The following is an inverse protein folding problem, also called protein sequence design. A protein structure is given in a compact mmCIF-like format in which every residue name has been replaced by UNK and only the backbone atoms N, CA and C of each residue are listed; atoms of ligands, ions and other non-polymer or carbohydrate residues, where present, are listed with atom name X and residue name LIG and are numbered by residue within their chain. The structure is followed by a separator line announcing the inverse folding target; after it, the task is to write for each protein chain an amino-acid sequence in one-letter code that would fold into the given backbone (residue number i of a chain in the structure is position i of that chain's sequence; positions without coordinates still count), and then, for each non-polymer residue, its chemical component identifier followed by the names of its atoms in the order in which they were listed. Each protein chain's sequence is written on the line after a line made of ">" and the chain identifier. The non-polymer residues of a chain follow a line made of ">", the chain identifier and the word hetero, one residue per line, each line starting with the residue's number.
data_IF_852220644039
#
_entry.id   IF_852220644039
#
_cell.length_a   1.000
_cell.length_b   1.000
_cell.length_c   1.000
_cell.angle_alpha   90.00
_cell.angle_beta   90.00
_cell.angle_gamma   90.00
#
_symmetry.space_group_name_H-M   'P 1'
#
loop_
_entity.id
_entity.type
_entity.pdbx_description
1 polymer ?
#
# COMPACT_ATOMS: atom_id res chain seq x y z
N UNK A 1 -60.36 -38.39 18.88
CA UNK A 1 -58.99 -38.25 19.12
C UNK A 1 -59.05 -36.86 17.47
N UNK A 2 -58.95 -35.77 17.82
CA UNK A 2 -58.64 -34.66 16.51
C UNK A 2 -57.09 -34.93 16.08
N UNK A 3 -56.80 -34.97 14.32
CA UNK A 3 -55.31 -34.78 14.43
C UNK A 3 -54.84 -32.88 14.44
N UNK A 4 -53.64 -32.83 14.92
CA UNK A 4 -53.01 -31.83 14.77
C UNK A 4 -52.96 -30.97 13.42
N UNK A 5 -53.52 -29.65 13.44
CA UNK A 5 -53.42 -29.00 12.29
C UNK A 5 -52.04 -28.61 11.89
N UNK A 6 -51.90 -28.64 10.64
CA UNK A 6 -50.14 -28.60 10.30
C UNK A 6 -49.36 -26.73 10.41
N UNK A 7 -50.05 -26.10 10.85
CA UNK A 7 -49.91 -24.64 10.85
C UNK A 7 -48.68 -24.22 12.16
N UNK A 8 -48.18 -24.56 12.88
CA UNK A 8 -47.25 -24.48 13.78
C UNK A 8 -46.32 -24.85 13.29
N UNK A 9 -45.46 -24.35 12.62
CA UNK A 9 -43.79 -24.41 12.01
C UNK A 9 -43.68 -23.06 12.44
N UNK A 10 -42.53 -22.92 13.22
CA UNK A 10 -41.90 -21.68 13.50
C UNK A 10 -40.92 -20.75 12.47
N UNK A 11 -41.46 -19.94 11.70
CA UNK A 11 -40.62 -19.53 10.47
C UNK A 11 -39.18 -19.76 10.58
N UNK A 12 -39.17 -20.42 9.49
CA UNK A 12 -37.67 -21.00 9.26
C UNK A 12 -37.02 -19.82 9.31
N UNK A 13 -36.10 -19.92 10.24
CA UNK A 13 -34.44 -18.64 10.68
C UNK A 13 -34.51 -19.03 8.87
N UNK A 14 -34.14 -17.21 8.64
CA UNK A 14 -33.79 -17.29 7.56
C UNK A 14 -32.05 -17.51 7.45
N UNK A 15 -31.69 -18.46 6.84
CA UNK A 15 -29.85 -18.90 7.15
C UNK A 15 -29.38 -17.61 6.28
N UNK A 16 -28.88 -16.55 7.00
CA UNK A 16 -27.83 -15.60 6.82
C UNK A 16 -26.98 -16.13 6.41
N UNK A 17 -26.39 -15.66 4.92
CA UNK A 17 -25.40 -15.88 4.08
C UNK A 17 -23.75 -15.94 4.95
N UNK A 18 -23.29 -17.26 4.91
CA UNK A 18 -22.25 -17.26 5.88
C UNK A 18 -21.12 -16.19 5.55
N UNK A 19 -20.30 -15.50 6.55
CA UNK A 19 -19.72 -14.17 6.64
C UNK A 19 -18.44 -14.38 5.49
N UNK A 20 -18.17 -13.64 4.93
CA UNK A 20 -17.16 -13.31 3.74
C UNK A 20 -15.49 -13.63 4.79
N UNK A 21 -14.71 -14.45 4.15
CA UNK A 21 -13.53 -14.80 4.19
C UNK A 21 -13.11 -13.31 4.44
N UNK A 22 -12.05 -13.66 5.12
CA UNK A 22 -11.05 -12.08 4.95
C UNK A 22 -10.13 -12.14 3.96
N UNK A 23 -9.84 -13.05 2.51
CA UNK A 23 -9.47 -12.90 1.33
C UNK A 23 -10.45 -12.60 0.58
N UNK A 24 -11.86 -12.83 0.82
CA UNK A 24 -13.25 -12.50 -0.32
C UNK A 24 -13.45 -10.58 0.48
N UNK A 25 -13.23 -10.52 1.76
CA UNK A 25 -13.17 -9.38 1.87
C UNK A 25 -12.32 -8.05 1.72
N UNK A 26 -10.88 -8.78 1.34
CA UNK A 26 -9.89 -8.19 1.08
C UNK A 26 -9.39 -7.48 -0.69
N UNK A 27 -10.40 -8.85 -0.95
CA UNK A 27 -10.53 -8.72 -2.97
C UNK A 27 -12.10 -7.43 -3.20
N UNK A 28 -12.84 -7.78 -2.42
CA UNK A 28 -14.59 -6.82 -2.78
C UNK A 28 -14.40 -5.68 -2.31
N UNK A 29 -13.52 -5.13 -1.50
CA UNK A 29 -12.65 -4.15 -0.65
C UNK A 29 -11.56 -3.77 -1.01
N UNK A 30 -11.10 -3.92 -1.83
CA UNK A 30 -9.40 -3.47 -2.23
C UNK A 30 -9.14 -2.59 -2.92
N UNK A 31 -10.14 -1.41 -3.34
CA UNK A 31 -10.04 -0.15 -3.74
C UNK A 31 -10.38 0.92 -2.77
N UNK A 32 -11.26 0.39 -1.55
CA UNK A 32 -11.40 1.15 -0.67
C UNK A 32 -10.26 0.79 0.21
N UNK A 33 -9.66 0.12 0.26
CA UNK A 33 -8.53 -0.23 1.59
C UNK A 33 -7.10 0.40 1.32
N UNK A 34 -6.78 1.18 2.16
CA UNK A 34 -5.26 1.86 2.56
C UNK A 34 -4.53 1.06 3.68
N UNK A 35 -3.21 0.34 3.83
CA UNK A 35 -2.85 -0.37 4.31
C UNK A 35 -1.15 0.88 5.08
N UNK A 36 -1.20 0.86 6.40
CA UNK A 36 -0.02 1.18 6.39
C UNK A 36 1.28 0.11 7.30
N UNK A 37 2.12 0.90 7.37
CA UNK A 37 3.55 -0.20 8.05
C UNK A 37 4.59 1.25 8.33
N UNK A 38 5.18 0.89 9.71
CA UNK A 38 6.91 1.70 9.64
C UNK A 38 8.20 0.29 9.37
N UNK A 39 9.03 0.98 8.30
CA UNK A 39 10.04 0.25 8.06
C UNK A 39 11.11 0.65 8.90
N UNK A 40 12.13 0.28 9.43
CA UNK A 40 13.48 0.35 9.83
C UNK A 40 14.26 0.77 8.69
N UNK A 41 15.56 1.61 8.60
CA UNK A 41 16.67 1.02 8.02
C UNK A 41 17.87 1.80 9.00
N UNK A 42 18.97 1.37 8.64
CA UNK A 42 20.18 2.05 9.33
C UNK A 42 21.24 2.86 8.22
N UNK A 43 21.61 3.68 8.94
CA UNK A 43 22.31 4.89 8.69
C UNK A 43 24.08 4.16 8.01
N UNK A 44 24.93 4.43 7.67
CA UNK A 44 26.27 4.19 7.59
C UNK A 44 27.27 5.07 8.84
N UNK A 45 26.65 6.25 9.87
CA UNK A 45 26.67 6.00 10.97
C UNK A 45 26.11 5.56 12.05
N UNK A 46 25.71 4.32 11.51
CA UNK A 46 24.93 2.93 12.77
C UNK A 46 23.82 3.48 13.48
N UNK A 47 23.12 4.54 12.90
CA UNK A 47 21.59 5.15 13.55
C UNK A 47 20.92 4.92 12.48
N UNK A 48 19.85 4.38 13.68
CA UNK A 48 18.35 4.02 13.05
C UNK A 48 17.42 5.09 12.25
N UNK A 49 17.03 4.70 11.01
CA UNK A 49 15.63 5.86 10.95
C UNK A 49 14.57 5.07 10.40
N UNK A 50 13.36 5.40 10.75
CA UNK A 50 12.16 5.21 10.49
C UNK A 50 10.94 5.68 9.27
N UNK A 51 11.01 5.02 8.72
CA UNK A 51 10.02 5.37 7.50
C UNK A 51 8.84 4.82 7.49
N UNK A 52 7.48 5.91 7.39
CA UNK A 52 6.12 5.50 7.81
C UNK A 52 5.72 5.10 6.15
N UNK A 53 5.53 4.35 5.24
CA UNK A 53 4.80 4.23 4.18
C UNK A 53 3.17 3.37 4.37
N UNK A 54 2.38 4.10 3.16
CA UNK A 54 1.00 3.11 3.09
C UNK A 54 0.99 2.62 1.08
N UNK A 55 0.11 2.05 1.85
CA UNK A 55 -0.11 1.23 0.22
C UNK A 55 -1.55 1.10 -0.11
N UNK A 56 -2.49 1.55 -1.47
CA UNK A 56 -3.79 1.34 -1.81
C UNK A 56 -3.70 -0.12 -2.35
N UNK A 57 -4.48 -1.12 -1.55
CA UNK A 57 -4.96 -2.33 -1.92
C UNK A 57 -5.29 -2.89 -3.47
N UNK A 58 -6.24 -2.22 -3.79
CA UNK A 58 -6.85 -2.29 -5.17
C UNK A 58 -5.48 -1.86 -6.16
N UNK A 59 -4.81 -0.55 -6.09
CA UNK A 59 -3.94 0.06 -7.12
C UNK A 59 -2.22 -0.48 -7.17
N UNK A 60 -2.57 -0.86 -5.76
CA UNK A 60 -1.01 -1.47 -5.38
C UNK A 60 -0.19 -0.09 -5.47
N UNK A 61 -0.52 1.33 -4.97
CA UNK A 61 -0.22 2.42 -5.04
C UNK A 61 0.39 3.09 -3.57
N UNK A 62 1.91 2.45 -3.64
CA UNK A 62 2.73 3.21 -2.54
C UNK A 62 3.07 4.23 -2.62
N UNK A 63 2.81 4.90 -1.04
CA UNK A 63 3.18 6.21 -0.85
C UNK A 63 4.08 6.21 0.32
N UNK A 64 5.20 6.73 0.28
CA UNK A 64 6.16 7.25 1.41
C UNK A 64 5.42 9.00 1.96
N UNK A 65 5.36 8.85 2.87
CA UNK A 65 4.68 9.73 4.11
C UNK A 65 5.78 10.66 4.81
N UNK A 66 6.59 10.33 5.32
CA UNK A 66 7.79 10.58 6.00
C UNK A 66 8.76 9.57 5.95
N UNK A 67 10.07 10.20 6.64
CA UNK A 67 11.41 9.16 6.86
C UNK A 67 11.66 10.20 8.33
N UNK A 68 12.31 9.67 9.15
CA UNK A 68 12.73 10.01 10.53
C UNK A 68 13.43 9.41 11.47
N UNK A 69 14.70 9.72 12.07
CA UNK A 69 15.34 9.26 13.26
C UNK A 69 14.10 9.04 14.85
N UNK A 70 13.41 9.63 14.72
CA UNK A 70 12.73 9.89 16.15
C UNK A 70 10.86 10.07 15.94
N UNK A 71 10.56 8.36 15.23
CA UNK A 71 8.90 8.38 14.71
C UNK A 71 7.98 8.31 16.06
N UNK A 72 7.90 9.65 17.36
CA UNK A 72 7.41 10.29 17.87
C UNK A 72 5.52 10.16 17.25
N UNK A 73 4.46 9.78 18.51
CA UNK A 73 2.83 9.85 18.14
C UNK A 73 2.34 11.30 17.31
N UNK A 74 3.23 12.63 18.03
CA UNK A 74 2.79 13.98 17.16
C UNK A 74 3.66 13.68 15.73
N UNK A 75 4.52 13.52 15.35
CA UNK A 75 5.39 13.19 14.04
C UNK A 75 4.53 12.28 13.75
N UNK A 76 4.18 11.29 13.42
CA UNK A 76 3.28 10.23 13.25
C UNK A 76 1.45 10.53 12.92
N UNK A 77 1.34 11.46 13.82
CA UNK A 77 0.04 12.06 13.52
C UNK A 77 0.39 13.36 12.43
N UNK A 78 1.70 13.92 12.12
CA UNK A 78 1.27 15.02 11.32
C UNK A 78 1.75 14.26 9.88
N UNK A 79 2.28 13.09 9.63
CA UNK A 79 2.55 12.28 8.47
C UNK A 79 1.13 12.00 8.33
N UNK A 80 0.01 11.34 9.04
CA UNK A 80 -1.05 10.86 8.71
C UNK A 80 -1.73 11.94 8.03
N UNK A 81 -1.68 13.11 8.32
CA UNK A 81 -2.88 14.66 7.97
C UNK A 81 -2.34 15.02 6.69
N UNK A 82 -0.49 15.21 6.42
CA UNK A 82 -0.38 15.31 4.88
C UNK A 82 -0.47 14.43 4.31
N UNK A 83 -0.70 13.16 4.78
CA UNK A 83 -1.18 12.15 3.44
C UNK A 83 -2.95 12.34 3.24
N UNK A 84 -3.18 12.58 4.22
CA UNK A 84 -4.94 12.94 4.10
C UNK A 84 -5.08 14.09 2.87
N UNK A 85 -4.35 15.07 3.58
CA UNK A 85 -4.85 15.93 2.56
C UNK A 85 -4.20 15.91 0.89
N UNK A 86 -3.32 15.15 0.74
CA UNK A 86 -2.29 14.74 -0.53
C UNK A 86 -3.60 14.03 -0.83
N UNK A 87 -3.67 13.14 -0.34
CA UNK A 87 -5.43 12.05 -0.88
C UNK A 87 -6.74 13.20 -1.40
N UNK A 88 -6.68 14.29 -0.66
CA UNK A 88 -8.10 14.72 -0.83
C UNK A 88 -9.16 14.31 -0.97
N UNK A 89 -9.78 14.33 -2.29
CA UNK A 89 -11.50 13.76 -2.30
C UNK A 89 -11.14 12.27 -3.25
N UNK A 90 -9.92 11.87 -3.01
CA UNK A 90 -9.78 10.47 -2.86
C UNK A 90 -9.87 9.66 -2.10
N UNK A 91 -10.14 10.44 -0.46
CA UNK A 91 -10.27 10.16 0.51
C UNK A 91 -11.90 9.28 0.60
N UNK A 92 -12.72 10.19 -0.02
CA UNK A 92 -14.01 9.55 0.01
C UNK A 92 -14.30 8.09 -0.21
N UNK A 93 -13.35 7.65 -1.34
CA UNK A 93 -13.36 5.91 -1.81
C UNK A 93 -12.58 5.72 -0.73
N UNK A 94 -11.88 6.02 0.27
CA UNK A 94 -11.35 4.83 1.04
C UNK A 94 -12.54 4.49 2.38
N UNK A 95 -12.22 3.62 2.89
CA UNK A 95 -13.64 2.86 3.93
C UNK A 95 -12.91 2.21 5.10
N UNK A 96 -11.54 1.65 4.44
CA UNK A 96 -10.60 1.07 5.55
C UNK A 96 -9.46 1.32 5.52
N UNK A 97 -8.91 1.49 6.71
CA UNK A 97 -7.22 1.83 7.15
C UNK A 97 -6.63 0.07 7.85
N UNK A 98 -6.18 -0.44 7.41
CA UNK A 98 -5.24 -1.56 7.76
C UNK A 98 -4.18 -1.29 8.64
N UNK A 99 -3.91 -1.46 9.75
CA UNK A 99 -2.40 -0.94 10.12
C UNK A 99 -2.24 -2.34 11.28
N UNK A 100 -1.12 -2.46 11.69
CA UNK A 100 -0.44 -3.04 13.01
C UNK A 100 -0.61 -2.49 14.12
N UNK A 101 -0.16 -3.01 15.52
CA UNK A 101 -0.55 -2.04 16.57
C UNK A 101 0.55 -1.84 17.45
N UNK A 102 1.43 -1.48 16.67
CA UNK A 102 2.66 -0.88 17.04
C UNK A 102 2.39 0.73 17.97
N UNK A 103 3.26 0.80 18.77
CA UNK A 103 2.47 1.60 19.44
C UNK A 103 2.51 3.08 19.03
N UNK A 104 3.16 3.52 17.86
CA UNK A 104 3.83 4.67 16.67
C UNK A 104 1.91 5.22 16.71
N UNK A 105 1.07 4.33 16.10
CA UNK A 105 -0.02 4.68 15.93
C UNK A 105 -0.77 4.84 17.44
N UNK A 106 -1.50 6.25 17.79
CA UNK A 106 -2.13 6.70 18.74
C UNK A 106 -3.59 6.47 18.31
N UNK A 107 -4.59 6.81 19.52
CA UNK A 107 -5.78 7.21 18.93
C UNK A 107 -6.14 8.63 17.92
N UNK A 108 -5.60 9.37 18.46
CA UNK A 108 -4.39 10.57 17.78
C UNK A 108 -4.38 10.82 16.14
N UNK A 109 -3.84 9.23 15.56
CA UNK A 109 -3.26 9.41 14.39
C UNK A 109 -4.81 8.49 13.60
N UNK A 110 -5.57 7.57 14.48
CA UNK A 110 -6.26 6.83 14.18
C UNK A 110 -7.93 8.28 13.78
N UNK A 111 -7.67 9.14 14.69
CA UNK A 111 -8.52 10.43 14.46
C UNK A 111 -8.47 10.87 13.30
N UNK A 112 -7.76 11.13 12.47
CA UNK A 112 -7.08 11.80 11.12
C UNK A 112 -7.87 11.25 10.65
N UNK A 113 -7.92 9.92 10.16
CA UNK A 113 -8.79 8.95 9.31
C UNK A 113 -10.20 8.66 9.26
N UNK A 114 -10.83 8.86 10.47
CA UNK A 114 -11.74 8.51 10.99
C UNK A 114 -12.73 9.94 10.82
N UNK A 115 -11.98 11.17 10.92
CA UNK A 115 -12.48 12.03 10.52
C UNK A 115 -13.43 12.46 9.25
N UNK A 116 -12.65 11.73 8.13
CA UNK A 116 -13.21 11.39 6.74
C UNK A 116 -14.15 9.83 6.51
N UNK A 117 -14.87 9.76 7.79
CA UNK A 117 -15.44 8.30 7.86
C UNK A 117 -14.34 6.62 7.43
N UNK A 118 -13.61 6.98 7.82
CA UNK A 118 -12.48 5.52 7.53
C UNK A 118 -12.42 4.90 8.86
N UNK A 119 -12.60 3.50 8.53
CA UNK A 119 -12.85 2.44 9.26
C UNK A 119 -11.51 1.88 9.79
N UNK A 120 -11.30 2.00 11.22
CA UNK A 120 -9.58 1.49 11.42
C UNK A 120 -9.71 0.05 11.52
N UNK A 121 -9.37 -0.97 10.89
CA UNK A 121 -8.63 -2.11 11.10
C UNK A 121 -7.26 -2.41 11.44
N UNK A 122 -7.37 -3.32 12.45
CA UNK A 122 -6.38 -3.61 13.38
C UNK A 122 -5.71 -4.34 13.11
N UNK A 123 -4.42 -5.29 12.67
CA UNK A 123 -4.30 -6.56 12.71
C UNK A 123 -4.18 -6.94 13.87
N UNK A 124 -4.56 -8.34 13.54
CA UNK A 124 -4.68 -9.82 14.86
C UNK A 124 -3.45 -9.70 14.92
N UNK A 125 -3.11 -9.86 16.25
CA UNK A 125 -1.74 -10.42 17.11
C UNK A 125 -1.82 -11.11 16.55
N UNK A 126 -0.24 -11.76 16.31
CA UNK A 126 0.52 -12.80 15.32
C UNK A 126 -0.28 -13.32 14.02
N UNK A 127 -0.95 -12.15 13.01
CA UNK A 127 -1.64 -12.83 11.80
C UNK A 127 -0.61 -11.51 11.12
N UNK A 128 0.53 -11.98 10.72
CA UNK A 128 0.87 -11.07 9.24
C UNK A 128 0.28 -10.60 8.02
N UNK A 129 -0.35 -12.14 8.28
CA UNK A 129 -1.20 -12.01 6.81
C UNK A 129 -2.17 -10.91 6.69
N UNK A 130 -2.65 -10.20 7.71
CA UNK A 130 -3.83 -9.37 7.78
C UNK A 130 -3.44 -7.58 7.15
N UNK A 131 -2.02 -7.94 7.70
CA UNK A 131 -0.86 -6.73 6.79
C UNK A 131 -0.36 -7.07 5.87
N UNK A 132 -0.55 -8.34 4.95
CA UNK A 132 0.35 -9.10 3.74
C UNK A 132 1.20 -8.13 2.95
N UNK A 133 -0.11 -7.04 2.52
CA UNK A 133 0.33 -6.30 1.13
C UNK A 133 1.59 -5.27 1.46
N UNK A 134 1.17 -4.30 2.66
CA UNK A 134 1.88 -3.55 2.85
C UNK A 134 3.56 -4.36 3.08
N UNK A 135 3.55 -5.34 4.36
CA UNK A 135 4.16 -6.23 4.77
C UNK A 135 5.20 -6.64 3.52
N UNK A 136 4.77 -7.15 2.41
CA UNK A 136 5.51 -7.24 0.99
C UNK A 136 5.73 -6.41 0.41
N UNK A 137 5.85 -5.06 0.41
CA UNK A 137 6.10 -3.99 -0.03
C UNK A 137 7.07 -3.31 0.87
N UNK A 138 7.43 -3.75 2.12
CA UNK A 138 8.58 -3.33 2.75
C UNK A 138 9.08 -4.41 2.78
N UNK A 139 9.22 -5.38 2.24
CA UNK A 139 10.64 -6.67 2.39
C UNK A 139 10.77 -6.62 0.69
N UNK A 140 10.48 -5.51 -0.19
CA UNK A 140 10.07 -5.15 -1.50
C UNK A 140 11.45 -4.49 -1.44
N UNK A 141 10.98 -3.08 -0.85
CA UNK A 141 11.77 -1.98 -0.19
C UNK A 141 13.13 -2.58 0.32
N UNK A 142 13.22 -3.66 1.32
CA UNK A 142 14.73 -3.81 1.59
C UNK A 142 15.49 -4.71 0.95
N UNK A 143 14.87 -5.30 -0.12
CA UNK A 143 15.47 -6.56 -1.02
C UNK A 143 16.12 -5.87 -2.46
N UNK A 144 15.15 -4.67 -2.54
CA UNK A 144 16.02 -4.08 -3.71
C UNK A 144 16.26 -2.92 -4.23
N UNK A 145 16.12 -2.63 -2.52
CA UNK A 145 16.93 -1.09 -2.28
C UNK A 145 18.06 -0.88 -0.83
N UNK A 146 17.66 -1.01 0.10
CA UNK A 146 17.82 -0.97 1.50
C UNK A 146 19.02 -1.79 1.24
N UNK A 147 18.84 -2.96 0.92
CA UNK A 147 19.98 -4.18 1.24
C UNK A 147 21.64 -3.40 -0.10
N UNK A 148 21.03 -2.83 -0.57
CA UNK A 148 21.69 -2.51 -1.71
C UNK A 148 22.67 -1.22 -1.79
N UNK A 149 21.90 -0.26 -0.82
CA UNK A 149 22.43 1.45 -0.81
C UNK A 149 22.57 1.63 0.56
N UNK A 150 23.57 2.42 0.84
CA UNK A 150 24.48 2.91 2.06
C UNK A 150 24.16 4.47 2.15
N UNK A 151 23.11 4.26 3.58
CA UNK A 151 22.43 5.31 3.53
C UNK A 151 22.74 6.49 5.00
N UNK A 152 23.19 7.42 4.10
CA UNK A 152 24.19 8.36 4.93
C UNK A 152 23.07 9.42 5.28
N UNK A 153 22.40 9.55 5.71
CA UNK A 153 21.17 10.54 6.65
C UNK A 153 19.78 10.82 5.85
N UNK A 154 19.14 11.04 6.85
CA UNK A 154 17.94 11.76 6.53
C UNK A 154 17.18 11.74 5.20
N UNK A 155 17.78 12.82 5.09
CA UNK A 155 17.58 13.58 3.89
C UNK A 155 18.12 12.91 2.63
N UNK A 156 19.43 12.06 2.56
CA UNK A 156 19.51 10.61 1.32
C UNK A 156 18.12 9.70 1.69
N UNK A 157 17.92 9.32 2.83
CA UNK A 157 16.64 8.44 2.51
C UNK A 157 15.77 8.98 2.28
N UNK A 158 14.57 10.32 2.10
CA UNK A 158 14.12 10.26 1.64
C UNK A 158 14.21 10.61 0.58
N UNK A 159 15.29 10.91 -0.25
CA UNK A 159 15.68 11.27 -1.82
C UNK A 159 15.41 9.60 -2.22
N UNK A 160 16.26 8.63 -2.01
CA UNK A 160 16.65 7.42 -2.26
C UNK A 160 15.18 6.65 -2.15
N UNK A 161 14.25 6.83 -1.38
CA UNK A 161 12.90 6.26 -1.08
C UNK A 161 11.90 6.78 -1.88
N UNK A 162 12.19 8.09 -2.55
CA UNK A 162 11.18 8.80 -3.15
C UNK A 162 11.41 8.68 -4.61
N UNK A 163 12.57 8.26 -5.09
CA UNK A 163 13.09 8.47 -6.20
C UNK A 163 12.63 6.32 -6.39
N UNK A 164 12.88 5.76 -5.47
CA UNK A 164 12.87 4.45 -5.24
C UNK A 164 11.23 4.43 -5.68
N UNK A 165 9.89 4.65 -4.77
CA UNK A 165 8.82 4.69 -5.38
C UNK A 165 8.08 5.67 -6.25
N UNK A 166 8.75 6.18 -6.77
CA UNK A 166 8.85 6.52 -7.96
C UNK A 166 8.70 5.67 -9.16
N UNK A 167 9.52 4.77 -9.22
CA UNK A 167 9.73 3.63 -9.65
C UNK A 167 8.89 2.51 -9.50
N UNK A 168 8.20 2.25 -8.58
CA UNK A 168 7.53 1.01 -7.95
C UNK A 168 5.95 1.77 -8.53
N UNK A 169 5.89 2.77 -8.49
CA UNK A 169 4.35 3.18 -9.21
C UNK A 169 4.00 3.60 -10.63
N UNK A 170 5.50 3.76 -11.03
CA UNK A 170 5.24 4.45 -12.46
C UNK A 170 5.95 3.15 -13.58
N UNK A 171 6.78 2.59 -12.81
CA UNK A 171 7.88 1.76 -14.42
C UNK A 171 7.64 0.00 -13.43
N UNK A 172 7.69 -0.23 -11.89
CA UNK A 172 7.79 -1.57 -11.67
C UNK A 172 6.40 -2.12 -12.12
N UNK A 173 6.62 -3.34 -13.09
CA UNK A 173 5.51 -4.47 -13.66
C UNK A 173 4.89 -5.04 -11.70
N UNK A 174 3.73 -5.14 -11.94
CA UNK A 174 3.20 -5.96 -11.13
C UNK A 174 2.13 -6.68 -11.35
N UNK A 175 2.57 -8.51 -11.35
CA UNK A 175 1.75 -9.72 -11.33
C UNK A 175 0.15 -9.37 -11.20
N UNK A 176 -0.13 -8.31 -9.86
CA UNK A 176 -1.61 -8.69 -9.49
C UNK A 176 -2.12 -7.84 -10.26
N UNK A 177 -1.55 -7.04 -11.15
CA UNK A 177 -2.08 -5.93 -12.18
C UNK A 177 -1.96 -6.20 -13.89
N UNK A 178 -1.43 -7.38 -13.93
CA UNK A 178 -1.10 -8.01 -15.06
C UNK A 178 -0.19 -7.33 -15.79
N UNK A 179 1.16 -7.19 -14.88
CA UNK A 179 2.29 -6.23 -15.61
C UNK A 179 2.40 -4.64 -15.09
N UNK A 180 0.93 -3.84 -14.71
CA UNK A 180 0.91 -2.62 -15.37
C UNK A 180 1.97 -2.09 -14.01
N UNK A 181 2.56 -0.87 -13.88
CA UNK A 181 2.84 -0.13 -13.02
C UNK A 181 1.46 0.17 -12.04
N UNK A 182 1.36 1.08 -10.59
CA UNK A 182 0.17 1.49 -10.02
C UNK A 182 -0.34 2.42 -10.74
N UNK A 183 0.30 3.94 -11.20
CA UNK A 183 -0.49 4.89 -11.77
C UNK A 183 -0.12 4.37 -13.64
N UNK A 184 -0.52 3.09 -13.91
CA UNK A 184 -0.81 2.84 -15.35
C UNK A 184 -2.46 1.75 -15.30
N UNK A 185 -3.40 2.71 -15.87
CA UNK A 185 -4.45 2.01 -16.12
C UNK A 185 -4.71 1.03 -17.34
N UNK A 186 -4.05 1.11 -18.31
CA UNK A 186 -3.87 0.23 -19.51
C UNK A 186 -2.55 0.13 -19.59
N UNK A 187 -2.25 -0.97 -20.55
CA UNK A 187 -1.29 -1.30 -20.81
C UNK A 187 -0.90 -0.45 -22.41
N UNK A 188 0.28 0.04 -22.37
CA UNK A 188 0.59 0.58 -23.39
C UNK A 188 0.18 -0.04 -25.26
N UNK A 189 -0.43 0.83 -25.87
CA UNK A 189 -0.34 0.25 -26.99
C UNK A 189 -0.02 -0.66 -27.95
N UNK A 190 -0.01 -1.75 -28.26
CA UNK A 190 0.48 -2.63 -28.74
C UNK A 190 0.97 -2.26 -30.31
N UNK A 191 2.47 -2.21 -30.45
CA UNK A 191 3.40 -1.31 -31.10
C UNK A 191 3.28 -2.13 -32.51
N UNK A 192 2.58 -1.60 -33.71
CA UNK A 192 2.63 -1.81 -34.73
C UNK A 192 3.88 -1.34 -35.18
N UNK A 193 4.87 -2.58 -35.33
CA UNK A 193 6.45 -2.63 -35.86
C UNK A 193 6.78 -2.82 -37.49
N UNK A 194 5.92 -1.22 -37.59
CA UNK A 194 5.99 -0.89 -39.44
C UNK A 194 7.58 -0.20 -39.91
N UNK A 195 8.18 0.14 -38.37
CA UNK A 195 9.35 0.96 -38.31
C UNK A 195 10.08 0.50 -37.24
N UNK A 196 11.27 -0.43 -37.47
CA UNK A 196 11.66 -0.24 -36.27
C UNK A 196 12.83 0.76 -35.55
N UNK A 197 13.40 1.88 -36.62
CA UNK A 197 13.45 3.12 -36.07
C UNK A 197 12.13 3.66 -34.92
N UNK A 198 11.57 3.90 -35.30
CA UNK A 198 10.11 4.27 -34.26
C UNK A 198 9.50 3.41 -33.13
N UNK A 199 10.30 2.29 -33.07
CA UNK A 199 10.38 1.61 -31.62
C UNK A 199 11.30 1.12 -31.03
N UNK A 200 11.99 1.98 -30.70
CA UNK A 200 13.60 2.12 -30.22
C UNK A 200 13.32 2.47 -28.83
N UNK A 201 13.94 1.26 -27.78
CA UNK A 201 13.39 1.19 -26.44
C UNK A 201 15.07 1.85 -26.24
N UNK A 202 14.38 3.06 -25.48
CA UNK A 202 15.32 4.05 -24.42
C UNK A 202 15.47 3.19 -22.93
N UNK A 203 16.68 3.32 -22.51
CA UNK A 203 17.21 2.99 -21.17
C UNK A 203 17.86 4.19 -20.44
N UNK A 204 17.05 4.24 -18.90
CA UNK A 204 17.85 5.11 -18.06
C UNK A 204 18.01 4.18 -16.91
N UNK A 205 18.99 5.30 -16.27
CA UNK A 205 19.37 4.19 -15.07
C UNK A 205 18.61 5.30 -13.83
N UNK A 206 17.98 4.58 -12.62
CA UNK A 206 18.21 5.62 -11.69
C UNK A 206 18.91 4.78 -10.24
N UNK A 207 18.60 5.39 -9.35
CA UNK A 207 19.62 5.23 -8.45
C UNK A 207 21.10 4.79 -8.09
N UNK A 208 21.87 5.58 -9.16
CA UNK A 208 22.90 5.45 -8.80
C UNK A 208 23.44 4.07 -10.05
N UNK A 209 22.35 3.72 -10.70
CA UNK A 209 23.84 2.50 -11.42
C UNK A 209 22.19 1.03 -11.37
N UNK A 210 21.56 1.43 -9.97
CA UNK A 210 20.77 0.26 -9.19
C UNK A 210 19.79 -0.43 -9.93
N UNK A 211 18.88 0.34 -10.69
CA UNK A 211 17.89 0.03 -11.52
C UNK A 211 17.66 0.95 -12.84
N UNK A 212 17.17 0.06 -13.70
CA UNK A 212 17.57 0.48 -15.08
C UNK A 212 15.62 0.42 -15.72
N UNK A 213 15.05 1.45 -15.58
CA UNK A 213 14.04 1.21 -16.76
C UNK A 213 14.13 1.85 -18.02
N UNK A 214 12.90 1.01 -18.28
CA UNK A 214 13.09 1.09 -19.99
C UNK A 214 11.33 1.45 -20.51
N UNK A 215 11.76 2.22 -21.89
CA UNK A 215 10.49 2.74 -22.11
C UNK A 215 10.36 2.68 -24.43
N UNK A 216 9.82 2.95 -24.87
CA UNK A 216 9.82 3.15 -26.33
C UNK A 216 10.24 4.14 -26.36
N UNK A 217 10.77 5.14 -27.35
CA UNK A 217 11.31 6.40 -27.66
C UNK A 217 10.15 7.18 -28.41
N UNK A 218 9.67 7.94 -27.91
CA UNK A 218 8.40 8.53 -28.71
C UNK A 218 8.74 9.26 -30.58
#
# INVERSE_FOLDING_TARGET
>A
MRRPNPTDQPPTESQSAPLPTWRQFLNAQAHSILAADFLHLDTVALGRLYALVFIEHGTRRLHLVGVTAHPTARWSVQQARNLAMTLGYRTDSLRFLIRDRDAKYTDAFDAVFQADDVEILLSPPRAPRANAICERVVGTLRRELLDRILIYNEAHAVKVLAEYIRHYNRHRPHQSRRQLPPESAEPPAPATVTDLQAHRIRRWSILGGLINEYRHAA
#
